data_IF_023272855224
#
_entry.id   IF_023272855224
#
_cell.length_a   1.000
_cell.length_b   1.000
_cell.length_c   1.000
_cell.angle_alpha   90.00
_cell.angle_beta   90.00
_cell.angle_gamma   90.00
#
_symmetry.space_group_name_H-M   'P 1'
#
loop_
_entity.id
_entity.type
_entity.pdbx_description
1 polymer ?
#
# COMPACT_ATOMS: atom_id res chain seq x y z
N UNK A 1 -16.41 -5.37 3.78
CA UNK A 1 -16.44 -4.34 3.14
C UNK A 1 -15.82 -4.27 2.24
N UNK A 2 -16.40 -3.06 1.13
CA UNK A 2 -15.84 -3.45 -0.23
C UNK A 2 -14.97 -1.98 -0.04
N UNK A 3 -14.75 -1.31 1.27
CA UNK A 3 -13.12 -0.96 0.85
C UNK A 3 -12.33 -1.59 0.90
N UNK A 4 -11.04 -0.80 -0.46
CA UNK A 4 -10.23 -1.45 -0.95
C UNK A 4 -9.07 -0.80 -0.61
N UNK A 5 -8.37 -1.74 0.46
CA UNK A 5 -7.42 -2.03 -0.10
C UNK A 5 -5.91 -3.07 -0.52
N UNK A 6 -5.69 -2.71 -1.18
CA UNK A 6 -4.85 -3.43 -2.22
C UNK A 6 -3.44 -3.10 -1.89
N UNK A 7 -2.69 -4.84 -2.44
CA UNK A 7 -1.27 -4.97 -2.27
C UNK A 7 -0.79 -4.55 -3.47
N UNK A 8 0.42 -3.76 -3.43
CA UNK A 8 1.44 -3.79 -4.41
C UNK A 8 2.30 -4.70 -3.99
N UNK A 9 2.58 -5.66 -4.66
CA UNK A 9 3.82 -6.40 -4.61
C UNK A 9 4.47 -6.27 -5.38
N UNK A 10 6.34 -5.95 -5.26
CA UNK A 10 7.05 -5.76 -5.94
C UNK A 10 7.61 -7.66 -5.97
N UNK A 11 7.66 -7.78 -7.41
CA UNK A 11 7.68 -9.12 -7.77
C UNK A 11 9.35 -9.38 -8.79
N UNK A 12 9.89 -10.03 -8.46
CA UNK A 12 11.09 -10.56 -9.38
C UNK A 12 11.19 -11.46 -10.42
N UNK A 13 11.57 -11.31 -11.46
CA UNK A 13 11.32 -13.02 -12.03
C UNK A 13 13.01 -13.91 -11.99
N UNK A 14 11.83 -14.92 -11.66
CA UNK A 14 12.60 -16.05 -10.95
C UNK A 14 14.57 -16.39 -12.10
N UNK A 15 14.59 -16.05 -13.77
CA UNK A 15 15.31 -15.84 -14.42
C UNK A 15 16.83 -14.75 -13.77
N UNK A 16 15.71 -13.91 -13.65
CA UNK A 16 16.62 -12.33 -12.80
C UNK A 16 17.35 -13.04 -11.46
N UNK A 17 16.66 -13.70 -10.86
CA UNK A 17 16.91 -14.01 -9.24
C UNK A 17 18.07 -14.93 -9.15
N UNK A 18 18.25 -16.18 -10.39
CA UNK A 18 18.94 -17.10 -10.74
C UNK A 18 20.61 -16.20 -10.66
N UNK A 19 20.41 -15.03 -11.93
CA UNK A 19 21.73 -14.32 -11.86
C UNK A 19 22.40 -13.53 -11.10
N UNK A 20 21.72 -13.50 -9.77
CA UNK A 20 22.23 -12.72 -8.56
C UNK A 20 23.36 -13.58 -7.91
N UNK A 21 24.67 -14.06 -7.66
CA UNK A 21 25.69 -14.42 -7.04
C UNK A 21 24.76 -14.62 -5.29
N UNK A 22 24.88 -15.53 -4.75
CA UNK A 22 24.20 -16.49 -3.78
C UNK A 22 24.60 -16.08 -2.53
N UNK A 23 25.85 -15.22 -1.89
CA UNK A 23 25.92 -14.47 -1.28
C UNK A 23 25.67 -12.84 -1.08
N UNK A 24 25.05 -12.29 -2.42
CA UNK A 24 24.76 -11.26 -2.40
C UNK A 24 23.13 -10.72 -2.50
N UNK A 25 22.40 -12.62 -2.20
CA UNK A 25 21.37 -12.27 -2.22
C UNK A 25 20.21 -11.33 -1.15
N UNK A 26 20.73 -12.22 -0.15
CA UNK A 26 20.77 -11.67 1.18
C UNK A 26 20.76 -10.12 0.82
N UNK A 27 21.90 -9.63 0.62
CA UNK A 27 22.14 -8.44 0.43
C UNK A 27 21.10 -7.43 -0.45
N UNK A 28 20.93 -7.90 -1.27
CA UNK A 28 19.63 -7.98 -2.34
C UNK A 28 18.34 -7.55 -1.91
N UNK A 29 18.04 -8.33 -1.14
CA UNK A 29 16.35 -8.36 -0.38
C UNK A 29 16.20 -7.26 0.65
N UNK A 30 17.16 -6.82 0.90
CA UNK A 30 17.62 -6.18 2.20
C UNK A 30 17.55 -4.50 1.92
N UNK A 31 18.23 -4.40 0.52
CA UNK A 31 18.33 -2.95 -0.48
C UNK A 31 16.96 -2.75 -0.85
N UNK A 32 16.30 -4.02 -1.39
CA UNK A 32 14.93 -3.90 -2.18
C UNK A 32 13.75 -3.90 -1.02
N UNK A 33 13.83 -4.29 0.28
CA UNK A 33 13.01 -3.95 1.75
C UNK A 33 13.46 -2.28 2.13
N UNK A 34 14.39 -1.81 1.95
CA UNK A 34 14.68 -0.51 2.40
C UNK A 34 14.15 0.53 1.26
N UNK A 35 13.70 0.09 0.40
CA UNK A 35 13.16 0.49 -1.32
C UNK A 35 12.12 0.82 -0.74
N UNK A 36 11.23 -0.47 -0.26
CA UNK A 36 9.37 -0.53 -0.27
C UNK A 36 9.37 0.46 1.06
N UNK A 37 10.18 0.17 1.88
CA UNK A 37 10.03 0.90 3.50
C UNK A 37 10.34 2.79 3.31
N UNK A 38 10.51 2.80 1.89
CA UNK A 38 11.28 4.57 1.63
C UNK A 38 9.67 4.77 0.72
N UNK A 39 9.47 3.74 -0.19
CA UNK A 39 8.05 4.05 -1.07
C UNK A 39 6.49 4.60 0.10
N UNK A 40 6.67 3.65 0.80
CA UNK A 40 5.27 3.82 1.97
C UNK A 40 5.56 4.92 2.37
N UNK A 41 6.69 5.69 2.58
CA UNK A 41 6.35 7.31 2.98
C UNK A 41 6.20 7.96 2.42
N UNK A 42 6.76 8.03 0.70
CA UNK A 42 6.35 8.52 -0.61
C UNK A 42 4.87 8.39 -0.42
N UNK A 43 4.19 7.26 -0.46
CA UNK A 43 2.67 7.36 -0.57
C UNK A 43 2.03 7.99 0.34
N UNK A 44 2.22 8.30 1.88
CA UNK A 44 1.93 9.23 2.41
C UNK A 44 1.96 10.24 2.62
N UNK A 45 3.02 10.61 2.01
CA UNK A 45 3.20 12.28 1.54
C UNK A 45 2.38 12.71 0.74
N UNK A 46 2.35 11.97 0.09
CA UNK A 46 1.49 11.91 -1.60
C UNK A 46 -0.33 12.15 -0.78
N UNK A 47 -0.38 11.22 -0.02
CA UNK A 47 -1.96 11.24 0.30
C UNK A 47 -2.58 12.03 1.01
N UNK A 48 -1.49 12.86 2.09
CA UNK A 48 -1.63 14.29 2.68
C UNK A 48 -1.75 15.19 1.99
N UNK A 49 -0.66 15.49 0.76
CA UNK A 49 -0.51 16.37 -0.18
C UNK A 49 -2.11 16.24 -0.88
N UNK A 50 -2.38 15.18 -1.41
CA UNK A 50 -3.57 15.00 -2.29
C UNK A 50 -4.91 15.32 -1.17
N UNK A 51 -5.29 15.27 -0.19
CA UNK A 51 -6.24 15.85 0.91
C UNK A 51 -6.10 17.26 0.80
N UNK A 52 -5.24 17.76 0.88
CA UNK A 52 -5.14 19.36 1.00
C UNK A 52 -5.74 19.43 -0.44
N UNK A 53 -5.02 19.35 -1.42
CA UNK A 53 -5.45 19.72 -3.21
C UNK A 53 -6.86 19.41 -3.17
N UNK A 54 -7.64 18.28 -2.63
CA UNK A 54 -9.26 18.02 -3.24
C UNK A 54 -9.92 19.00 -2.11
N UNK A 55 -9.30 19.39 -0.36
CA UNK A 55 -10.23 20.46 -0.04
C UNK A 55 -10.43 21.81 -0.61
N UNK A 56 -8.74 21.72 -1.12
CA UNK A 56 -8.66 23.64 -2.17
C UNK A 56 -9.99 23.19 -3.33
N UNK A 57 -10.00 22.81 -3.68
CA UNK A 57 -10.99 22.70 -4.77
C UNK A 57 -12.85 22.18 -4.42
N UNK A 58 -12.78 22.43 -3.13
CA UNK A 58 -13.97 22.70 -2.35
C UNK A 58 -14.42 20.73 -1.91
N UNK A 59 -13.83 19.75 -2.05
CA UNK A 59 -14.27 18.59 -1.57
C UNK A 59 -14.49 18.22 -0.05
N UNK A 60 -15.79 18.06 0.80
CA UNK A 60 -15.36 17.70 2.18
C UNK A 60 -15.20 16.23 2.32
N UNK A 61 -14.15 15.96 3.26
CA UNK A 61 -13.81 14.98 4.18
C UNK A 61 -14.73 14.09 4.79
N UNK A 62 -15.50 13.06 4.77
CA UNK A 62 -16.05 12.58 5.92
C UNK A 62 -16.10 11.17 6.59
N UNK A 63 -15.63 10.87 8.00
CA UNK A 63 -15.62 9.86 8.67
C UNK A 63 -16.71 9.33 8.01
N UNK A 64 -16.25 8.16 8.40
CA UNK A 64 -17.44 6.82 8.33
C UNK A 64 -16.70 5.68 9.75
N UNK A 65 -17.79 5.41 9.96
CA UNK A 65 -17.41 4.16 11.12
C UNK A 65 -17.35 2.74 10.23
N UNK A 66 -16.29 2.88 10.48
CA UNK A 66 -15.56 1.40 9.67
C UNK A 66 -15.87 0.50 9.98
N UNK A 67 -16.04 0.16 11.35
CA UNK A 67 -16.94 -0.73 12.66
C UNK A 67 -18.08 -1.38 12.40
N UNK A 68 -19.20 -0.59 12.20
CA UNK A 68 -20.29 -0.67 11.45
C UNK A 68 -20.35 -1.01 10.16
N UNK A 69 -19.88 -0.56 9.53
CA UNK A 69 -19.18 -0.91 7.63
C UNK A 69 -18.92 -2.33 7.83
N UNK A 70 -18.17 -2.53 8.75
CA UNK A 70 -17.53 -4.03 8.57
C UNK A 70 -18.28 -5.29 9.42
N UNK A 71 -19.33 -4.78 10.28
CA UNK A 71 -20.72 -5.54 10.66
C UNK A 71 -21.59 -5.49 10.10
N UNK A 72 -22.22 -4.73 9.04
CA UNK A 72 -22.84 -4.75 8.45
C UNK A 72 -22.52 -5.73 7.05
N UNK A 73 -21.12 -5.88 6.15
CA UNK A 73 -20.48 -6.73 5.32
C UNK A 73 -20.93 -8.19 5.82
N UNK A 74 -20.61 -8.40 7.09
CA UNK A 74 -19.61 -9.94 8.01
C UNK A 74 -21.65 -10.71 7.88
N UNK A 75 -22.78 -9.53 8.27
CA UNK A 75 -23.84 -10.26 7.92
C UNK A 75 -24.63 -10.21 6.71
N UNK A 76 -24.31 -9.91 5.77
CA UNK A 76 -24.41 -10.10 4.42
C UNK A 76 -23.88 -11.23 4.06
N UNK A 77 -22.98 -11.67 4.02
CA UNK A 77 -21.96 -12.88 3.74
C UNK A 77 -23.10 -14.11 3.67
N UNK A 78 -24.25 -14.30 3.93
CA UNK A 78 -25.14 -15.35 3.38
C UNK A 78 -25.36 -15.85 2.06
#
# INVERSE_FOLDING_TARGET
THHCFVYIPLCMSDNAWNKIPDDMKDTFVEAVWAGCEKQWQYLNDANDEAIGLLEGVGVTMYDIDTDELKAAYEAKKS
#
